data_IF_158397144978
#
_entry.id   IF_158397144978
#
_cell.length_a   1.000
_cell.length_b   1.000
_cell.length_c   1.000
_cell.angle_alpha   90.00
_cell.angle_beta   90.00
_cell.angle_gamma   90.00
#
_symmetry.space_group_name_H-M   'P 1'
#
loop_
_entity.id
_entity.type
_entity.pdbx_description
1 polymer ?
#
# COMPACT_ATOMS: atom_id res chain seq x y z
N UNK A 1 10.98 -16.60 0.52
CA UNK A 1 10.87 -17.51 1.91
C UNK A 1 8.68 -18.44 1.66
N UNK A 2 8.57 -19.13 2.26
CA UNK A 2 7.50 -20.05 2.27
C UNK A 2 6.17 -18.71 2.77
N UNK A 3 6.41 -17.43 3.14
CA UNK A 3 5.36 -17.08 2.91
C UNK A 3 5.12 -15.03 2.35
N UNK A 4 5.62 -15.75 0.39
CA UNK A 4 5.48 -14.69 -0.63
C UNK A 4 4.55 -14.66 -1.33
N UNK A 5 3.53 -13.67 -1.34
CA UNK A 5 1.74 -14.03 -2.37
C UNK A 5 2.17 -13.82 -3.42
N UNK A 6 3.78 -12.86 -4.20
CA UNK A 6 3.46 -12.44 -5.32
C UNK A 6 4.91 -13.15 -6.29
N UNK A 7 5.16 -13.91 -6.59
CA UNK A 7 6.20 -14.16 -7.52
C UNK A 7 6.10 -13.88 -8.89
N UNK A 8 7.81 -13.56 -9.02
CA UNK A 8 8.21 -12.65 -10.36
C UNK A 8 7.99 -13.45 -11.20
N UNK A 9 6.91 -12.62 -12.39
CA UNK A 9 6.56 -12.75 -13.54
C UNK A 9 4.99 -13.45 -13.54
N UNK A 10 4.25 -13.48 -12.16
CA UNK A 10 3.42 -14.28 -11.86
C UNK A 10 1.84 -13.11 -11.94
N UNK A 11 0.86 -13.29 -12.68
CA UNK A 11 -0.17 -12.51 -12.63
C UNK A 11 -1.35 -12.74 -12.20
N UNK A 12 -2.16 -12.22 -10.82
CA UNK A 12 -3.03 -12.38 -9.82
C UNK A 12 -4.13 -11.20 -10.63
N UNK A 13 -5.11 -11.50 -10.11
CA UNK A 13 -6.68 -10.80 -10.09
C UNK A 13 -7.03 -10.43 -8.95
N UNK A 14 -7.05 -9.21 -8.22
CA UNK A 14 -6.92 -8.90 -6.83
C UNK A 14 -8.61 -9.07 -6.90
N UNK A 15 -8.98 -9.69 -5.81
CA UNK A 15 -10.69 -10.28 -5.72
C UNK A 15 -11.63 -8.96 -5.41
N UNK A 16 -12.82 -8.37 -5.31
CA UNK A 16 -13.48 -7.29 -5.39
C UNK A 16 -13.67 -7.06 -3.59
N UNK A 17 -13.19 -5.46 -3.34
CA UNK A 17 -13.41 -5.20 -1.88
C UNK A 17 -12.37 -5.81 -0.93
N UNK A 18 -10.77 -5.87 -2.08
CA UNK A 18 -9.90 -6.20 -1.54
C UNK A 18 -8.91 -4.83 -1.72
N UNK A 19 -7.48 -4.79 -1.49
CA UNK A 19 -6.54 -3.89 -1.78
C UNK A 19 -5.23 -4.52 -1.95
N UNK A 20 -4.41 -4.11 -3.26
CA UNK A 20 -3.00 -4.55 -2.80
C UNK A 20 -2.50 -3.48 -2.73
N UNK A 21 -1.68 -3.79 -1.25
CA UNK A 21 -0.73 -2.40 -0.89
C UNK A 21 0.82 -2.55 -1.17
N UNK A 22 1.33 -1.70 -1.39
CA UNK A 22 2.72 -1.48 -1.46
C UNK A 22 3.54 -0.15 -0.95
N UNK A 23 4.46 -0.60 0.02
CA UNK A 23 5.24 0.84 0.55
C UNK A 23 6.33 1.38 -0.40
N UNK A 24 6.32 2.58 -0.63
CA UNK A 24 6.96 3.47 -1.17
C UNK A 24 8.61 3.17 -1.56
N UNK A 25 9.05 2.45 0.02
CA UNK A 25 10.09 1.76 -0.02
C UNK A 25 10.24 0.59 -0.13
N UNK A 26 10.52 0.74 -1.66
CA UNK A 26 10.46 -0.71 -1.72
C UNK A 26 11.07 -2.27 -1.34
N UNK A 27 12.88 -1.56 -0.84
CA UNK A 27 13.53 -3.04 -0.89
C UNK A 27 13.04 -3.26 0.64
N UNK A 28 12.65 -2.28 1.50
CA UNK A 28 12.78 -2.58 3.18
C UNK A 28 11.41 -2.31 3.67
N UNK A 29 10.13 -2.73 2.65
CA UNK A 29 8.81 -2.61 2.97
C UNK A 29 8.29 -4.25 2.79
N UNK A 30 7.84 -4.50 4.13
CA UNK A 30 7.12 -6.14 4.33
C UNK A 30 5.19 -5.63 3.96
N UNK A 31 5.31 -5.64 2.61
CA UNK A 31 3.88 -5.31 2.27
C UNK A 31 2.83 -6.35 1.83
N UNK A 32 2.22 -5.99 0.64
CA UNK A 32 1.17 -7.02 -0.14
C UNK A 32 1.76 -7.98 -0.47
N UNK A 33 3.30 -7.81 -1.17
CA UNK A 33 3.96 -8.64 -1.74
C UNK A 33 4.33 -9.78 -0.62
N UNK A 34 4.48 -9.47 0.18
CA UNK A 34 4.67 -10.90 1.53
C UNK A 34 3.56 -10.90 2.02
N UNK A 35 2.32 -10.53 2.35
CA UNK A 35 1.30 -10.95 2.86
C UNK A 35 -0.26 -11.22 2.35
N UNK A 36 0.24 -10.28 0.98
CA UNK A 36 -1.08 -10.74 0.13
C UNK A 36 -2.08 -9.01 0.54
N UNK A 37 -3.48 -9.12 -0.73
CA UNK A 37 -4.06 -8.35 -0.17
C UNK A 37 -4.63 -7.99 0.92
N UNK A 38 -5.40 -6.78 1.36
CA UNK A 38 -6.21 -6.53 2.58
C UNK A 38 -8.11 -6.33 2.08
N UNK A 39 -8.30 -6.98 3.04
CA UNK A 39 -10.04 -6.66 2.87
C UNK A 39 -10.02 -4.99 2.95
N UNK A 40 -11.33 -4.23 2.53
CA UNK A 40 -11.73 -2.52 2.33
C UNK A 40 -11.61 -2.37 4.27
N UNK A 41 -12.18 -3.34 4.87
CA UNK A 41 -13.08 -3.12 5.93
C UNK A 41 -11.98 -2.51 6.68
N UNK A 42 -10.48 -3.08 6.56
CA UNK A 42 -9.43 -2.54 7.22
C UNK A 42 -8.93 -1.59 6.85
N UNK A 43 -9.23 -1.10 5.81
CA UNK A 43 -9.09 0.60 5.50
C UNK A 43 -9.90 1.65 6.70
N UNK A 44 -9.00 2.57 7.42
CA UNK A 44 -9.42 3.46 8.11
C UNK A 44 -9.77 4.37 7.63
N UNK A 45 -8.61 5.26 6.56
CA UNK A 45 -8.80 6.57 5.91
C UNK A 45 -7.80 6.42 4.79
N UNK A 46 -7.39 7.98 4.05
CA UNK A 46 -6.31 7.97 3.41
C UNK A 46 -5.63 9.09 3.95
N UNK A 47 -4.73 9.20 3.77
CA UNK A 47 -3.59 10.11 4.26
C UNK A 47 -3.76 11.70 3.57
N UNK A 48 -3.89 12.71 4.08
CA UNK A 48 -3.96 13.71 3.74
C UNK A 48 -3.66 15.18 3.91
N UNK A 49 -2.51 14.84 5.04
CA UNK A 49 -1.95 15.85 5.49
C UNK A 49 -0.71 15.15 6.40
N UNK A 50 0.31 16.00 5.84
CA UNK A 50 1.55 15.85 6.64
C UNK A 50 1.98 17.14 7.67
N UNK A 51 1.57 17.03 8.84
CA UNK A 51 1.93 17.93 10.25
C UNK A 51 3.22 17.97 10.44
N UNK A 52 4.28 17.46 9.91
CA UNK A 52 5.77 16.96 10.51
C UNK A 52 6.79 16.68 9.48
N UNK A 53 8.03 17.79 9.37
CA UNK A 53 8.16 18.63 10.30
C UNK A 53 7.57 20.17 9.78
N UNK A 54 7.42 21.21 11.06
CA UNK A 54 6.96 21.92 10.74
C UNK A 54 7.04 23.15 9.26
N UNK A 55 8.82 22.99 8.51
CA UNK A 55 8.86 23.31 7.32
C UNK A 55 8.41 22.81 6.24
N UNK A 56 7.94 21.66 6.33
CA UNK A 56 7.58 20.34 5.80
C UNK A 56 5.62 20.33 5.68
N UNK A 57 4.77 20.87 6.18
CA UNK A 57 3.90 21.07 6.29
C UNK A 57 3.31 21.20 5.25
N UNK A 58 2.59 20.48 4.59
CA UNK A 58 1.52 20.21 3.31
C UNK A 58 0.46 19.24 3.36
N UNK A 59 -0.32 19.45 2.11
CA UNK A 59 -1.69 18.63 1.79
C UNK A 59 -1.17 17.25 1.06
N UNK A 60 -1.34 16.87 1.10
CA UNK A 60 -0.82 15.25 0.43
C UNK A 60 -1.86 15.50 -0.97
N UNK A 61 -0.92 15.45 -1.79
CA UNK A 61 -1.78 16.15 -3.31
C UNK A 61 -2.44 14.54 -3.96
N UNK A 62 -3.60 14.80 -4.24
CA UNK A 62 -4.79 13.72 -4.86
C UNK A 62 -4.25 13.27 -6.46
N UNK A 63 -4.12 11.66 -5.62
CA UNK A 63 -3.84 11.05 -7.30
C UNK A 63 -4.22 10.40 -7.74
N UNK A 64 -4.78 10.81 -8.97
CA UNK A 64 -5.96 9.65 -9.63
C UNK A 64 -5.21 8.61 -10.71
N UNK A 65 -5.20 7.28 -10.17
CA UNK A 65 -4.76 6.41 -11.58
C UNK A 65 -5.57 6.09 -12.40
#
# INVERSE_FOLDING_TARGET
EPDEYLEEGAERIIPTDQYMCLGDNRSHSRDGRAFGPIGKERVVGRAFFVYWPFSGVRLVPRVRF
#
